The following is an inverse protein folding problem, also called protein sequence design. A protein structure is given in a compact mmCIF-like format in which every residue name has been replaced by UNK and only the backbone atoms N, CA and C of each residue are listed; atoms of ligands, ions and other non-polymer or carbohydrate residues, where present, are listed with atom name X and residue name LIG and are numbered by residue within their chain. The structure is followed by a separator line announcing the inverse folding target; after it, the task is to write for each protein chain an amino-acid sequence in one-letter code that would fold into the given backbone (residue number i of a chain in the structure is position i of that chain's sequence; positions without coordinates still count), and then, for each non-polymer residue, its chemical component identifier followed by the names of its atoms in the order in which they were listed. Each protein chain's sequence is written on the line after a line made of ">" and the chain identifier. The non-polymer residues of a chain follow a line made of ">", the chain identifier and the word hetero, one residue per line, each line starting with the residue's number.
data_IF_587924726332
#
_entry.id   IF_587924726332
#
_cell.length_a   1.000
_cell.length_b   1.000
_cell.length_c   1.000
_cell.angle_alpha   90.00
_cell.angle_beta   90.00
_cell.angle_gamma   90.00
#
_symmetry.space_group_name_H-M   'P 1'
#
loop_
_entity.id
_entity.type
_entity.pdbx_description
1 polymer ?
#
# COMPACT_ATOMS: atom_id res chain seq x y z
N UNK A 1 12.93 8.43 11.27
CA UNK A 1 11.61 9.01 12.13
C UNK A 1 10.88 7.82 12.68
N UNK A 2 10.93 7.23 13.57
CA UNK A 2 10.63 5.68 14.68
C UNK A 2 9.20 6.68 14.32
N UNK A 3 8.40 5.29 14.83
CA UNK A 3 6.59 5.20 15.15
C UNK A 3 6.57 6.65 16.42
N UNK A 4 7.43 6.77 17.36
CA UNK A 4 7.51 7.39 18.57
C UNK A 4 7.53 9.07 18.09
N UNK A 5 8.72 9.03 16.96
CA UNK A 5 8.74 10.73 16.77
C UNK A 5 7.65 11.12 16.07
N UNK A 6 6.99 9.68 15.13
CA UNK A 6 5.49 10.85 14.10
C UNK A 6 4.92 10.98 14.60
N UNK A 7 4.87 10.03 16.10
CA UNK A 7 3.63 10.20 17.11
C UNK A 7 3.33 11.78 17.79
N UNK A 8 4.54 12.00 18.04
CA UNK A 8 5.26 13.59 18.53
C UNK A 8 4.94 14.31 17.78
N UNK A 9 5.11 14.14 16.28
CA UNK A 9 5.20 15.38 15.65
C UNK A 9 3.58 15.66 15.32
N UNK A 10 3.09 14.12 15.50
CA UNK A 10 1.49 14.28 14.82
C UNK A 10 0.49 14.58 15.80
N UNK A 11 1.37 15.13 16.96
CA UNK A 11 0.66 15.42 18.18
C UNK A 11 0.90 17.31 17.91
N UNK A 12 1.83 17.76 17.74
CA UNK A 12 2.32 18.64 17.37
C UNK A 12 1.67 19.42 16.36
N UNK A 13 1.32 19.17 15.00
CA UNK A 13 0.88 19.35 13.58
C UNK A 13 -1.19 19.49 14.40
N UNK A 14 -1.23 18.84 15.03
CA UNK A 14 -2.55 18.86 15.33
C UNK A 14 -3.09 19.86 16.53
N UNK A 15 -2.06 20.36 17.51
CA UNK A 15 -1.63 20.86 18.89
C UNK A 15 -1.98 23.00 17.37
N UNK A 16 -1.02 22.53 16.26
CA UNK A 16 -0.78 24.47 15.72
C UNK A 16 -2.28 24.25 14.91
N UNK A 17 -3.01 23.44 14.41
CA UNK A 17 -3.65 23.45 13.28
C UNK A 17 -4.91 23.99 13.96
N UNK A 18 -5.24 23.31 15.75
CA UNK A 18 -6.16 23.49 16.18
C UNK A 18 -5.81 25.42 16.17
N UNK A 19 -5.06 25.93 16.85
CA UNK A 19 -4.56 27.40 17.38
C UNK A 19 -5.09 27.94 16.15
N UNK A 20 -4.75 27.72 15.05
CA UNK A 20 -4.47 28.39 13.76
C UNK A 20 -6.20 28.28 12.70
N UNK A 21 -6.98 27.16 13.65
CA UNK A 21 -8.25 27.30 12.59
C UNK A 21 -8.36 26.49 11.52
N UNK A 22 -7.20 25.94 10.87
CA UNK A 22 -6.79 24.96 10.35
C UNK A 22 -7.55 23.45 9.96
N UNK A 23 -7.91 22.92 9.16
CA UNK A 23 -8.46 21.46 8.56
C UNK A 23 -6.77 20.82 8.49
N UNK A 24 -6.50 19.82 8.96
CA UNK A 24 -5.41 19.15 8.78
C UNK A 24 -6.31 17.55 9.09
N UNK A 25 -5.57 16.79 7.32
CA UNK A 25 -5.53 15.15 7.55
C UNK A 25 -3.86 14.77 7.57
N UNK A 26 -4.05 14.10 8.33
CA UNK A 26 -2.89 12.98 8.67
C UNK A 26 -3.51 11.63 8.27
N UNK A 27 -2.02 11.34 7.63
CA UNK A 27 -1.94 10.12 6.80
C UNK A 27 -2.17 8.90 8.04
N UNK A 28 -3.26 8.06 7.40
CA UNK A 28 -3.39 6.78 8.27
C UNK A 28 -2.20 6.03 8.99
N UNK A 29 -2.01 5.74 9.98
CA UNK A 29 -0.92 4.35 10.16
C UNK A 29 -0.91 3.38 9.41
N UNK A 30 0.18 2.85 8.31
CA UNK A 30 0.41 1.75 8.08
C UNK A 30 0.51 0.75 8.37
N UNK A 31 -0.77 -0.51 7.61
CA UNK A 31 -0.63 -1.72 8.22
C UNK A 31 -0.11 -2.89 7.29
N UNK A 32 -0.03 -3.99 7.60
CA UNK A 32 0.05 -5.12 6.92
C UNK A 32 -0.81 -6.15 6.85
N UNK A 33 -1.70 -6.77 5.61
CA UNK A 33 -1.58 -6.32 4.25
C UNK A 33 -1.92 -4.77 4.20
N UNK A 34 -1.05 -3.96 3.11
CA UNK A 34 -1.69 -2.71 2.97
C UNK A 34 -2.62 -1.83 2.41
N UNK A 35 -3.60 -0.98 2.17
CA UNK A 35 -4.61 -0.86 2.30
C UNK A 35 -4.87 -1.00 0.76
N UNK A 36 -3.24 -0.50 -0.21
CA UNK A 36 -3.23 -0.37 -1.72
C UNK A 36 -3.57 -2.18 -2.10
N UNK A 37 -2.93 -2.82 -1.23
CA UNK A 37 -2.97 -4.44 -2.13
C UNK A 37 -4.64 -4.96 -1.23
N UNK A 38 -5.11 -4.16 -0.22
CA UNK A 38 -6.32 -4.92 -0.28
C UNK A 38 -7.39 -4.31 -1.08
N UNK A 39 -7.85 -2.94 -1.45
CA UNK A 39 -8.51 -2.46 -2.26
C UNK A 39 -8.23 -2.23 -3.59
N UNK A 40 -7.44 -2.57 -3.90
CA UNK A 40 -6.79 -2.48 -5.90
C UNK A 40 -5.69 -3.06 -5.93
N UNK A 41 -5.49 -3.05 -7.27
CA UNK A 41 -5.06 -4.23 -8.17
C UNK A 41 -4.48 -2.95 -9.27
N UNK A 42 -3.59 -2.76 -10.19
CA UNK A 42 -3.00 -2.49 -11.08
C UNK A 42 -2.62 -3.16 -11.81
N UNK A 43 -2.89 -2.60 -13.57
CA UNK A 43 -2.77 -2.75 -14.90
C UNK A 43 -1.85 -2.29 -15.68
N UNK A 44 -0.99 -2.84 -16.43
CA UNK A 44 -0.34 -2.15 -17.24
C UNK A 44 -1.28 -2.45 -18.69
N UNK A 45 -0.91 -1.17 -19.28
CA UNK A 45 -0.89 -1.07 -20.75
C UNK A 45 -1.00 -2.27 -21.54
N UNK A 46 0.51 -3.32 -21.73
CA UNK A 46 0.07 -4.45 -21.81
C UNK A 46 -0.62 -5.46 -21.01
N UNK A 47 -1.53 -4.99 -20.20
CA UNK A 47 -2.02 -6.12 -19.28
C UNK A 47 -1.96 -6.94 -18.28
N UNK A 48 0.01 -6.68 -17.92
CA UNK A 48 0.16 -7.25 -17.07
C UNK A 48 0.26 -6.83 -15.65
N UNK A 49 -0.61 -7.21 -14.50
CA UNK A 49 -1.25 -7.23 -13.42
C UNK A 49 -0.01 -7.21 -12.22
N UNK A 50 0.02 -5.66 -11.61
CA UNK A 50 0.53 -5.65 -10.49
C UNK A 50 0.21 -5.32 -9.19
N UNK A 51 0.25 -5.49 -8.06
CA UNK A 51 -0.79 -5.44 -6.60
C UNK A 51 -0.44 -4.51 -6.06
N UNK A 52 0.79 -3.25 -6.85
CA UNK A 52 1.04 -1.92 -6.20
C UNK A 52 1.39 -1.07 -7.13
N UNK A 53 1.31 0.04 -7.22
CA UNK A 53 1.98 0.93 -7.78
C UNK A 53 3.17 1.36 -7.51
N UNK A 54 4.01 0.74 -6.41
CA UNK A 54 5.09 1.05 -6.46
C UNK A 54 6.15 -0.48 -6.82
N UNK A 55 5.18 -1.41 -7.28
CA UNK A 55 5.88 -2.48 -7.47
C UNK A 55 5.57 -2.66 -9.07
N UNK A 56 5.75 -1.61 -10.13
CA UNK A 56 5.87 -1.93 -11.36
C UNK A 56 6.62 -3.21 -11.88
N UNK A 57 7.52 -3.34 -11.89
CA UNK A 57 8.36 -4.74 -11.81
C UNK A 57 8.01 -6.22 -11.42
N UNK A 58 7.08 -6.06 -10.78
CA UNK A 58 6.42 -7.59 -9.59
C UNK A 58 4.97 -7.70 -10.86
N UNK A 59 5.21 -8.40 -11.30
CA UNK A 59 3.90 -9.23 -11.80
C UNK A 59 3.48 -10.27 -11.89
N UNK A 60 1.60 -10.32 -11.10
CA UNK A 60 1.38 -11.56 -10.93
C UNK A 60 0.52 -12.20 -11.52
N UNK A 61 0.36 -12.21 -13.37
CA UNK A 61 -0.54 -12.38 -14.12
C UNK A 61 -0.74 -11.40 -14.97
N UNK A 62 -1.37 -11.96 -15.92
CA UNK A 62 -1.68 -10.76 -17.75
C UNK A 62 -3.31 -10.64 -17.77
N UNK A 63 -3.86 -9.53 -17.06
CA UNK A 63 -5.39 -9.68 -17.36
C UNK A 63 -6.19 -9.76 -18.79
N UNK A 64 -5.13 -9.76 -20.03
CA UNK A 64 -5.61 -10.10 -20.95
C UNK A 64 -5.91 -11.62 -21.39
N UNK A 65 -5.22 -12.42 -20.82
CA UNK A 65 -4.48 -13.77 -20.55
C UNK A 65 -6.08 -14.52 -19.88
N UNK A 66 -5.70 -14.31 -18.55
CA UNK A 66 -6.45 -15.15 -17.28
C UNK A 66 -7.62 -14.24 -16.76
N UNK A 67 -7.67 -12.69 -16.95
CA UNK A 67 -8.30 -12.06 -16.04
C UNK A 67 -8.21 -11.86 -14.95
N UNK A 68 -8.62 -10.46 -14.16
CA UNK A 68 -8.25 -10.04 -12.64
C UNK A 68 -8.59 -10.73 -11.66
N UNK A 69 -9.77 -11.19 -11.90
CA UNK A 69 -10.24 -12.07 -10.87
C UNK A 69 -10.12 -13.11 -10.25
N UNK A 70 -9.61 -13.84 -11.69
CA UNK A 70 -8.61 -15.00 -11.59
C UNK A 70 -7.33 -15.02 -10.63
N UNK A 71 -6.60 -13.84 -11.29
CA UNK A 71 -4.85 -13.56 -10.76
C UNK A 71 -5.36 -13.37 -9.98
N UNK A 72 -6.19 -12.38 -9.30
CA UNK A 72 -6.51 -12.07 -7.47
C UNK A 72 -7.07 -13.50 -6.75
N UNK A 73 -7.34 -14.72 -6.87
CA UNK A 73 -7.17 -15.64 -6.43
C UNK A 73 -6.00 -16.34 -6.91
N UNK A 74 -5.11 -16.05 -7.69
CA UNK A 74 -4.20 -17.48 -7.70
C UNK A 74 -3.05 -17.17 -6.48
N UNK A 75 -2.62 -18.39 -6.32
CA UNK A 75 -1.68 -18.98 -5.63
C UNK A 75 -0.22 -18.09 -5.24
N UNK A 76 0.26 -17.06 -6.59
CA UNK A 76 1.11 -16.18 -6.22
C UNK A 76 0.43 -14.98 -6.04
N UNK A 77 -0.77 -14.32 -6.04
CA UNK A 77 -0.76 -13.15 -5.41
C UNK A 77 -1.83 -13.67 -3.91
N UNK A 78 -1.80 -14.79 -3.50
CA UNK A 78 -2.62 -15.09 -1.98
C UNK A 78 -1.26 -15.50 -1.33
N UNK A 79 -0.16 -15.96 -1.94
CA UNK A 79 1.22 -15.92 -1.45
C UNK A 79 2.22 -14.47 -1.30
N UNK A 80 2.03 -13.78 -2.24
CA UNK A 80 2.18 -11.84 -2.36
C UNK A 80 1.79 -11.32 -0.73
N UNK A 81 0.63 -11.54 -1.09
CA UNK A 81 -0.57 -11.20 0.76
C UNK A 81 0.07 -11.19 1.92
N UNK A 82 0.07 -13.01 1.77
CA UNK A 82 0.64 -13.23 3.06
C UNK A 82 1.93 -12.67 3.64
N UNK A 83 2.71 -13.21 2.79
CA UNK A 83 4.50 -12.81 3.06
C UNK A 83 4.50 -11.52 2.82
N UNK A 84 3.75 -10.83 3.17
CA UNK A 84 4.17 -8.83 2.46
C UNK A 84 4.94 -9.01 3.37
N UNK A 85 4.87 -8.77 4.43
CA UNK A 85 5.72 -8.37 5.97
C UNK A 85 7.50 -8.67 5.54
N UNK A 86 7.50 -9.49 4.69
CA UNK A 86 8.76 -10.12 4.43
C UNK A 86 9.19 -9.77 2.76
N UNK A 87 8.37 -8.89 2.27
CA UNK A 87 8.86 -8.25 0.72
C UNK A 87 9.88 -6.96 0.94
N UNK A 88 10.90 -7.11 0.56
CA UNK A 88 11.91 -5.87 1.29
C UNK A 88 11.22 -4.29 0.78
N UNK A 89 10.32 -4.42 -0.29
CA UNK A 89 9.91 -2.86 -0.81
C UNK A 89 8.52 -2.76 0.55
N UNK A 90 7.66 -3.90 0.83
CA UNK A 90 6.70 -3.64 1.78
C UNK A 90 6.94 -3.28 3.17
N UNK A 91 7.88 -4.08 3.64
CA UNK A 91 8.48 -4.17 4.83
C UNK A 91 8.12 -2.14 5.46
N UNK A 92 9.19 -1.99 4.60
CA UNK A 92 9.39 -0.43 5.08
C UNK A 92 9.01 0.41 4.27
N UNK A 93 8.05 0.34 3.62
CA UNK A 93 6.62 1.09 2.96
C UNK A 93 5.90 1.82 4.13
N UNK A 94 5.66 3.06 3.80
CA UNK A 94 5.03 4.25 4.64
C UNK A 94 3.57 4.35 4.28
N UNK A 95 3.18 3.64 3.09
CA UNK A 95 2.52 4.03 2.38
C UNK A 95 0.82 3.35 2.50
#
# INVERSE_FOLDING_TARGET
>A
MSAEEEKELFIEVRRLARRWKLKVYLPSRHSLPCKVVKRSIFVTAEGKVTPCCFLPEFYVGNALNEGVRQIMRSDEYVKFVRTMSEHPVCSRCRW
#
